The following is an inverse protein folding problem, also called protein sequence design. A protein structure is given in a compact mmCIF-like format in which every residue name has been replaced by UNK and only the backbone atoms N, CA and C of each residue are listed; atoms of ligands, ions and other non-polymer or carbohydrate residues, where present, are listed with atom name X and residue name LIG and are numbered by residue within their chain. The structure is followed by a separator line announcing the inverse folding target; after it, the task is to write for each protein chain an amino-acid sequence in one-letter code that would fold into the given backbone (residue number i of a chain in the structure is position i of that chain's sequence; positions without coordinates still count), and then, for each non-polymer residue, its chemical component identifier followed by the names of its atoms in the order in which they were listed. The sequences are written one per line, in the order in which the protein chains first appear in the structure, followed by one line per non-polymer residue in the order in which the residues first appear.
data_IF_415341285208
#
_entry.id   IF_415341285208
#
_cell.length_a   1.000
_cell.length_b   1.000
_cell.length_c   1.000
_cell.angle_alpha   90.00
_cell.angle_beta   90.00
_cell.angle_gamma   90.00
#
_symmetry.space_group_name_H-M   'P 1'
#
loop_
_entity.id
_entity.type
_entity.pdbx_description
1 polymer ?
#
# COMPACT_ATOMS: atom_id res chain seq x y z
N UNK A 1 -21.31 -3.21 -11.07
CA UNK A 1 -21.88 -3.59 -12.76
C UNK A 1 -21.91 -2.08 -13.31
N UNK A 2 -21.53 -1.23 -13.34
CA UNK A 2 -21.35 -0.21 -14.10
C UNK A 2 -22.58 -0.23 -15.44
N UNK A 3 -22.48 -1.28 -16.13
CA UNK A 3 -23.63 -1.70 -17.19
C UNK A 3 -24.99 -1.28 -17.13
N UNK A 4 -25.74 -1.05 -15.75
CA UNK A 4 -27.08 -0.72 -16.05
C UNK A 4 -27.21 0.29 -15.70
N UNK A 5 -26.70 1.46 -14.80
CA UNK A 5 -26.24 2.75 -14.77
C UNK A 5 -26.04 3.14 -16.05
N UNK A 6 -25.21 2.54 -17.09
CA UNK A 6 -24.71 2.91 -18.14
C UNK A 6 -26.13 2.92 -18.98
N UNK A 7 -27.00 1.88 -18.86
CA UNK A 7 -28.10 1.74 -20.08
C UNK A 7 -29.40 2.65 -19.51
N UNK A 8 -29.53 2.78 -18.38
CA UNK A 8 -30.66 3.70 -17.73
C UNK A 8 -30.09 5.30 -17.90
N UNK A 9 -28.95 5.65 -17.74
CA UNK A 9 -28.82 7.09 -18.45
C UNK A 9 -29.13 7.51 -20.07
N UNK A 10 -28.70 5.64 -20.72
CA UNK A 10 -29.12 6.36 -22.42
C UNK A 10 -30.32 5.83 -22.46
N UNK A 11 -31.00 5.24 -22.11
CA UNK A 11 -32.73 5.43 -22.22
C UNK A 11 -33.17 6.77 -21.64
N UNK A 12 -32.86 7.10 -20.71
CA UNK A 12 -33.05 8.50 -20.15
C UNK A 12 -33.14 10.07 -21.26
N UNK A 13 -32.21 9.71 -22.40
CA UNK A 13 -31.79 10.31 -23.09
C UNK A 13 -32.83 10.42 -24.40
N UNK A 14 -33.46 9.02 -24.45
CA UNK A 14 -34.30 9.31 -25.73
C UNK A 14 -33.98 8.17 -26.57
N UNK A 15 -32.94 7.28 -25.92
CA UNK A 15 -32.22 6.10 -27.10
C UNK A 15 -32.79 4.66 -26.70
N UNK A 16 -34.11 4.25 -27.16
CA UNK A 16 -34.50 3.42 -27.07
C UNK A 16 -34.27 1.91 -27.60
N UNK A 17 -32.93 1.87 -28.13
CA UNK A 17 -32.77 0.83 -28.57
C UNK A 17 -31.11 0.98 -28.80
N UNK A 18 -30.19 0.95 -27.51
CA UNK A 18 -28.61 1.04 -27.34
C UNK A 18 -28.10 -0.09 -27.17
N UNK A 19 -27.56 -0.96 -27.66
CA UNK A 19 -26.56 -2.20 -27.27
C UNK A 19 -25.43 -1.93 -26.68
N UNK A 20 -25.04 -1.66 -25.34
CA UNK A 20 -23.77 -1.12 -24.50
C UNK A 20 -23.18 -2.61 -25.25
N UNK A 21 -21.62 -2.36 -25.99
CA UNK A 21 -20.23 -3.57 -25.59
C UNK A 21 -18.98 -2.48 -25.15
N UNK A 22 -18.92 -3.80 -24.49
CA UNK A 22 -17.28 -3.33 -23.70
C UNK A 22 -16.39 -3.45 -24.34
N UNK A 23 -15.37 -2.75 -25.27
CA UNK A 23 -15.00 -3.36 -25.98
C UNK A 23 -13.44 -2.78 -25.36
N UNK A 24 -12.36 -3.70 -24.82
CA UNK A 24 -11.57 -3.19 -24.00
C UNK A 24 -10.46 -2.93 -25.48
N UNK A 25 -9.58 -2.23 -25.82
CA UNK A 25 -8.56 -2.13 -27.18
C UNK A 25 -7.06 -2.32 -26.29
N UNK A 26 -6.98 -3.12 -27.36
CA UNK A 26 -5.07 -3.85 -26.88
C UNK A 26 -4.46 -2.52 -26.68
N UNK A 27 -3.80 -2.69 -25.63
CA UNK A 27 -2.55 -1.66 -25.07
C UNK A 27 -1.32 -2.54 -26.40
N UNK A 28 -1.23 -1.69 -27.16
CA UNK A 28 -0.04 -1.75 -27.64
C UNK A 28 0.61 -2.94 -27.95
N UNK A 29 0.42 -3.76 -29.14
CA UNK A 29 1.89 -5.02 -29.10
C UNK A 29 3.42 -4.56 -29.19
N UNK A 30 4.24 -4.48 -28.57
CA UNK A 30 5.35 -4.41 -28.56
C UNK A 30 6.12 -5.40 -27.80
N UNK A 31 6.71 -6.50 -28.80
CA UNK A 31 8.15 -7.26 -28.65
C UNK A 31 8.11 -7.85 -27.01
N UNK A 32 7.62 -9.82 -27.66
CA UNK A 32 8.05 -10.30 -26.64
C UNK A 32 9.85 -10.93 -26.34
N UNK A 33 10.17 -10.13 -25.70
CA UNK A 33 11.39 -10.76 -25.07
C UNK A 33 11.17 -11.17 -23.90
N UNK A 34 11.52 -12.68 -22.99
CA UNK A 34 11.29 -13.10 -22.17
C UNK A 34 12.80 -12.26 -21.05
N UNK A 35 11.67 -11.68 -19.77
CA UNK A 35 12.03 -11.22 -18.95
C UNK A 35 10.86 -11.91 -17.52
N UNK A 36 11.35 -12.96 -16.85
CA UNK A 36 10.93 -13.38 -15.82
C UNK A 36 10.19 -12.57 -14.62
N UNK A 37 9.79 -11.18 -15.03
CA UNK A 37 9.32 -10.47 -14.12
C UNK A 37 8.70 -10.92 -12.62
N UNK A 38 9.47 -11.73 -12.15
CA UNK A 38 8.03 -11.66 -10.62
C UNK A 38 7.21 -10.39 -10.42
N UNK A 39 6.19 -10.99 -10.22
CA UNK A 39 4.93 -10.35 -9.48
C UNK A 39 5.58 -10.06 -8.32
N UNK A 40 6.03 -8.34 -8.39
CA UNK A 40 5.68 -8.20 -7.17
C UNK A 40 4.81 -7.36 -7.04
N UNK A 41 3.79 -8.25 -6.12
CA UNK A 41 2.65 -7.86 -5.45
C UNK A 41 2.84 -6.25 -5.13
N UNK A 42 2.32 -5.09 -6.10
CA UNK A 42 2.34 -3.82 -6.20
C UNK A 42 1.96 -3.27 -4.64
N UNK A 43 3.22 -3.57 -3.59
CA UNK A 43 2.96 -2.49 -2.60
C UNK A 43 2.74 -1.42 -2.74
N UNK A 44 1.76 -0.99 -2.38
CA UNK A 44 1.77 0.83 -3.14
C UNK A 44 2.84 1.41 -2.67
N UNK A 45 3.67 2.02 -3.76
CA UNK A 45 4.82 2.85 -4.05
C UNK A 45 5.19 3.97 -2.76
N UNK A 46 6.22 3.91 -2.40
CA UNK A 46 6.72 4.61 -0.99
C UNK A 46 6.24 6.08 -1.53
N UNK A 47 5.38 6.94 -0.89
CA UNK A 47 5.64 8.47 -1.92
C UNK A 47 6.70 9.01 -1.64
N UNK A 48 7.91 9.12 -2.93
CA UNK A 48 9.39 9.65 -3.10
C UNK A 48 9.81 10.97 -2.22
N UNK A 49 8.79 11.90 -1.59
CA UNK A 49 8.69 12.91 -1.21
C UNK A 49 9.16 12.63 0.15
N UNK A 50 8.83 11.83 1.01
CA UNK A 50 8.71 11.43 2.25
C UNK A 50 10.00 10.28 3.25
N UNK A 51 11.27 11.02 2.72
CA UNK A 51 12.32 10.51 2.98
C UNK A 51 12.92 11.29 4.61
N UNK A 52 13.78 10.71 5.54
CA UNK A 52 14.46 11.64 6.67
C UNK A 52 15.16 12.45 6.37
N UNK A 53 15.75 12.59 5.21
CA UNK A 53 16.16 14.52 4.44
C UNK A 53 15.50 15.31 4.55
N UNK A 54 14.18 14.85 3.82
CA UNK A 54 13.16 15.98 3.90
C UNK A 54 12.35 16.13 5.29
N UNK A 55 12.49 15.03 6.04
CA UNK A 55 11.74 15.62 7.46
C UNK A 55 12.78 16.66 8.73
N UNK A 56 12.28 17.58 8.74
CA UNK A 56 12.61 18.40 9.43
C UNK A 56 12.50 18.47 11.34
N UNK A 57 13.91 17.75 11.91
CA UNK A 57 13.74 17.66 13.47
C UNK A 57 13.91 18.63 14.31
N UNK A 58 12.89 18.73 15.45
CA UNK A 58 12.43 19.26 16.23
C UNK A 58 12.80 18.65 17.68
N UNK A 59 12.54 19.26 18.88
CA UNK A 59 12.57 19.00 20.38
C UNK A 59 11.34 18.04 20.08
N UNK A 60 10.18 18.22 19.64
CA UNK A 60 8.64 17.71 19.81
C UNK A 60 9.00 16.20 19.25
N UNK A 61 9.93 16.15 18.04
CA UNK A 61 9.54 14.87 17.01
C UNK A 61 10.96 14.41 17.08
N UNK A 62 11.95 14.84 17.62
CA UNK A 62 13.48 14.07 17.69
C UNK A 62 13.47 12.98 17.80
N UNK A 63 12.78 12.60 19.21
CA UNK A 63 12.90 10.99 19.86
C UNK A 63 12.09 9.94 18.69
N UNK A 64 11.21 10.58 18.18
CA UNK A 64 10.55 9.79 17.09
C UNK A 64 11.57 9.54 15.79
N UNK A 65 11.91 10.62 15.50
CA UNK A 65 12.87 10.28 14.37
C UNK A 65 14.31 9.95 14.69
N UNK A 66 14.66 9.60 15.82
CA UNK A 66 15.98 9.32 16.41
C UNK A 66 15.32 7.32 16.85
N UNK A 67 13.97 7.02 16.92
CA UNK A 67 13.50 5.61 16.50
C UNK A 67 13.73 5.09 15.37
N UNK A 68 12.93 5.55 14.86
CA UNK A 68 12.77 5.69 13.22
C UNK A 68 13.79 5.15 12.72
N UNK A 69 14.88 5.59 12.80
CA UNK A 69 16.23 5.65 12.02
C UNK A 69 17.25 4.69 12.72
N UNK A 70 16.59 4.53 13.88
CA UNK A 70 17.74 3.39 14.43
C UNK A 70 16.83 1.54 14.36
N UNK A 71 15.63 2.08 13.49
CA UNK A 71 15.06 0.73 13.37
C UNK A 71 15.33 0.37 11.91
N UNK A 72 15.14 1.76 11.11
CA UNK A 72 15.61 1.46 9.44
C UNK A 72 16.77 0.75 9.57
N UNK A 73 18.38 1.13 10.30
CA UNK A 73 19.39 0.99 10.49
C UNK A 73 20.01 -0.78 10.49
N UNK A 74 18.71 -1.14 11.62
CA UNK A 74 18.85 -2.66 11.92
C UNK A 74 17.38 -3.10 12.07
N UNK A 75 16.60 -3.48 11.10
CA UNK A 75 15.53 -3.92 10.98
C UNK A 75 15.34 -5.40 12.14
N UNK A 76 14.50 -5.14 12.19
CA UNK A 76 13.35 -6.57 13.13
C UNK A 76 14.69 -7.16 14.73
N UNK A 77 15.90 -6.18 14.83
CA UNK A 77 16.68 -6.18 15.81
C UNK A 77 16.87 -5.09 16.91
N UNK A 78 16.54 -3.68 16.66
CA UNK A 78 16.36 -2.49 16.97
C UNK A 78 14.96 -2.76 17.84
N UNK A 79 13.96 -2.76 17.49
CA UNK A 79 12.28 -2.60 18.08
C UNK A 79 11.95 -3.30 16.89
N UNK A 80 10.86 -4.34 17.32
CA UNK A 80 9.66 -4.75 16.62
C UNK A 80 8.56 -5.22 17.59
N UNK A 81 7.03 -4.25 17.13
CA UNK A 81 6.91 -3.56 16.39
C UNK A 81 7.90 -2.27 17.25
N UNK A 82 7.40 -1.26 16.05
CA UNK A 82 7.56 0.40 16.00
C UNK A 82 6.48 1.23 15.96
N UNK A 83 5.92 1.54 17.23
CA UNK A 83 4.42 2.22 16.86
C UNK A 83 4.84 3.80 17.05
N UNK A 84 4.87 4.16 15.94
CA UNK A 84 4.35 5.67 16.03
C UNK A 84 2.56 6.08 16.20
N UNK A 85 2.56 7.15 17.44
CA UNK A 85 1.79 8.26 17.75
C UNK A 85 1.58 9.28 17.69
N UNK A 86 0.84 9.77 17.69
CA UNK A 86 0.33 11.38 17.75
C UNK A 86 -0.55 12.13 16.86
N UNK A 87 -0.87 13.12 17.40
CA UNK A 87 -2.18 14.46 16.85
C UNK A 87 -1.40 14.04 14.65
N UNK A 88 -3.01 14.69 14.17
CA UNK A 88 -2.81 14.74 12.89
C UNK A 88 -1.18 15.83 12.51
N UNK A 89 -0.87 15.87 11.56
CA UNK A 89 0.17 16.66 10.67
C UNK A 89 1.47 16.62 11.44
N UNK A 90 1.56 15.63 12.43
CA UNK A 90 2.90 15.22 13.40
C UNK A 90 4.18 14.61 12.67
N UNK A 91 4.01 14.15 11.17
CA UNK A 91 4.53 13.24 10.77
C UNK A 91 4.82 11.97 11.02
N UNK A 92 3.63 11.28 11.27
CA UNK A 92 3.79 9.81 11.68
C UNK A 92 3.74 9.18 10.01
N UNK A 93 2.96 8.89 9.37
CA UNK A 93 3.08 8.71 7.81
C UNK A 93 4.67 9.25 7.37
N UNK A 94 5.10 10.25 7.35
CA UNK A 94 5.86 10.59 6.31
C UNK A 94 7.55 9.69 7.01
N UNK A 95 7.57 9.78 8.55
CA UNK A 95 8.69 8.98 9.27
C UNK A 95 8.52 7.14 9.11
N UNK A 96 7.57 7.02 8.48
CA UNK A 96 7.00 5.57 8.11
C UNK A 96 7.61 5.68 6.94
N UNK A 97 7.45 6.24 6.33
CA UNK A 97 7.55 6.05 4.55
C UNK A 97 9.33 6.21 4.59
N UNK A 98 9.74 7.91 5.24
CA UNK A 98 11.50 7.62 5.61
C UNK A 98 12.18 6.09 6.03
N UNK A 99 11.39 5.64 6.34
CA UNK A 99 12.07 4.18 6.79
C UNK A 99 11.93 3.27 6.13
N UNK A 100 11.02 2.95 5.20
CA UNK A 100 11.06 1.68 4.37
C UNK A 100 11.67 2.47 2.66
N UNK A 101 11.93 3.79 2.61
CA UNK A 101 13.01 4.50 1.41
C UNK A 101 14.82 3.75 2.07
N UNK A 102 14.59 4.19 3.42
CA UNK A 102 16.04 4.09 3.77
C UNK A 102 16.78 2.43 3.97
N UNK A 103 15.41 1.29 4.16
CA UNK A 103 15.82 0.07 4.05
C UNK A 103 15.94 -0.49 2.85
N UNK A 104 15.25 0.02 1.87
CA UNK A 104 14.78 0.06 0.50
C UNK A 104 16.45 0.42 -0.34
N UNK A 105 16.79 1.48 -0.09
CA UNK A 105 18.09 1.85 -0.36
C UNK A 105 19.36 1.45 0.02
N UNK A 106 19.32 0.46 1.47
CA UNK A 106 20.39 -0.13 1.73
C UNK A 106 20.10 -1.81 1.38
N UNK A 107 18.97 -2.49 1.37
CA UNK A 107 18.47 -3.85 1.00
C UNK A 107 18.00 -4.07 -0.13
N UNK A 108 17.85 -3.96 -0.99
CA UNK A 108 17.38 -3.86 -2.32
C UNK A 108 16.54 -5.39 -2.15
N UNK A 109 17.24 -5.98 -1.42
CA UNK A 109 16.29 -7.71 -1.32
C UNK A 109 15.41 -7.96 -0.94
N UNK A 110 15.06 -7.01 0.73
CA UNK A 110 14.08 -7.34 1.41
C UNK A 110 12.74 -6.78 0.84
N UNK A 111 11.70 -8.04 0.82
CA UNK A 111 10.49 -7.52 0.53
C UNK A 111 9.95 -6.43 1.43
N UNK A 112 9.47 -5.08 1.40
CA UNK A 112 8.86 -4.37 1.88
C UNK A 112 7.54 -4.22 1.41
N UNK A 113 6.46 -4.35 2.48
CA UNK A 113 5.02 -4.01 2.30
C UNK A 113 4.44 -2.63 2.57
N UNK A 114 4.10 -1.64 2.03
CA UNK A 114 3.55 -0.67 2.28
C UNK A 114 2.12 -0.82 2.33
N UNK A 115 1.16 -0.86 3.39
CA UNK A 115 -0.35 -0.99 3.32
C UNK A 115 -1.36 0.16 4.33
N UNK A 116 -2.24 0.56 3.99
CA UNK A 116 -3.08 1.08 4.51
C UNK A 116 -4.17 -0.02 5.71
N UNK A 117 -4.49 0.52 6.92
CA UNK A 117 -5.36 -0.45 8.01
C UNK A 117 -6.47 -1.09 7.39
N UNK A 118 -7.43 0.07 6.17
CA UNK A 118 -8.56 0.20 5.44
C UNK A 118 -8.40 -1.23 4.34
N UNK A 119 -6.61 -1.00 3.94
CA UNK A 119 -6.75 -1.82 2.73
C UNK A 119 -6.19 -3.07 3.43
N UNK A 120 -5.99 -3.09 4.24
CA UNK A 120 -5.71 -4.43 5.03
C UNK A 120 -7.23 -5.32 5.38
N UNK A 121 -7.88 -4.40 6.38
CA UNK A 121 -8.81 -4.70 6.14
C UNK A 121 -10.11 -5.32 5.45
N UNK A 122 -10.28 -4.79 4.08
CA UNK A 122 -10.80 -5.01 3.16
C UNK A 122 -10.07 -6.52 2.13
N UNK A 123 -8.81 -6.55 2.31
CA UNK A 123 -8.29 -7.80 1.97
C UNK A 123 -8.43 -9.20 2.52
N UNK A 124 -8.80 -8.65 3.98
CA UNK A 124 -8.81 -10.30 4.21
C UNK A 124 -10.57 -9.90 4.95
N UNK A 125 -11.41 -9.39 4.94
CA UNK A 125 -12.69 -9.34 4.27
C UNK A 125 -12.54 -10.09 2.79
N UNK A 126 -12.10 -9.69 1.92
CA UNK A 126 -12.54 -10.62 0.48
C UNK A 126 -11.47 -11.79 0.48
N UNK A 127 -10.37 -12.15 1.43
CA UNK A 127 -10.08 -13.52 1.91
C UNK A 127 -10.89 -14.73 2.60
N UNK A 128 -11.41 -13.91 3.20
CA UNK A 128 -12.62 -14.52 4.27
C UNK A 128 -13.53 -15.21 3.08
N UNK A 129 -14.07 -14.14 2.37
CA UNK A 129 -15.22 -14.40 1.64
C UNK A 129 -15.32 -15.50 0.42
N UNK A 130 -13.90 -15.57 -0.14
CA UNK A 130 -13.56 -16.23 -0.89
C UNK A 130 -13.29 -17.54 -0.48
N UNK A 131 -12.91 -17.95 0.52
CA UNK A 131 -11.89 -18.92 1.09
C UNK A 131 -10.41 -18.75 0.40
N UNK A 132 -9.69 -17.76 0.81
CA UNK A 132 -8.43 -17.58 -0.04
C UNK A 132 -7.44 -17.07 1.11
N UNK A 133 -8.21 -17.10 2.46
CA UNK A 133 -7.97 -16.77 3.81
C UNK A 133 -6.21 -17.92 4.19
N UNK A 134 -6.02 -18.72 3.22
CA UNK A 134 -4.59 -19.47 3.44
C UNK A 134 -3.19 -18.57 2.72
N UNK A 135 -3.78 -18.04 1.74
CA UNK A 135 -3.03 -17.30 0.67
C UNK A 135 -2.70 -15.87 1.40
N UNK A 136 -3.76 -14.94 1.88
CA UNK A 136 -3.58 -13.91 2.57
C UNK A 136 -2.97 -13.86 3.27
N UNK A 137 -2.80 -15.10 4.37
CA UNK A 137 -1.53 -15.29 5.68
C UNK A 137 -0.44 -15.42 4.82
N UNK A 138 0.17 -16.41 3.85
CA UNK A 138 0.97 -16.55 2.73
C UNK A 138 1.68 -14.97 2.75
N UNK A 139 1.10 -14.07 1.78
CA UNK A 139 1.41 -12.84 1.19
C UNK A 139 2.22 -12.43 2.67
N UNK A 140 1.49 -12.12 3.87
CA UNK A 140 1.35 -11.18 4.97
C UNK A 140 2.96 -11.49 5.83
N UNK A 141 2.78 -12.85 5.95
CA UNK A 141 4.08 -13.82 6.05
C UNK A 141 5.43 -13.98 5.68
N UNK A 142 5.17 -13.55 4.14
CA UNK A 142 6.27 -13.65 3.10
C UNK A 142 7.15 -12.59 3.00
N UNK A 143 6.75 -10.84 4.06
CA UNK A 143 7.02 -10.09 3.74
C UNK A 143 7.99 -9.59 4.85
N UNK A 144 9.21 -8.93 4.31
CA UNK A 144 10.55 -9.04 5.89
C UNK A 144 10.13 -7.58 6.57
N UNK A 145 9.22 -6.33 5.81
CA UNK A 145 9.24 -5.64 6.80
C UNK A 145 7.77 -4.68 6.10
N UNK A 146 6.91 -5.23 7.03
CA UNK A 146 5.49 -4.46 6.80
C UNK A 146 5.24 -3.16 7.87
N UNK A 147 4.48 -2.24 6.70
CA UNK A 147 4.47 -1.05 7.11
C UNK A 147 3.10 -0.57 6.80
N UNK A 148 2.52 -0.14 8.47
CA UNK A 148 0.89 0.03 8.15
C UNK A 148 0.72 1.48 8.82
N UNK A 149 -0.12 2.18 7.77
CA UNK A 149 -0.52 3.28 8.17
C UNK A 149 -1.88 3.46 8.66
N UNK A 150 -2.34 4.24 9.62
CA UNK A 150 -3.49 4.87 9.75
C UNK A 150 -4.43 3.73 10.67
N UNK A 151 -3.68 2.72 11.50
CA UNK A 151 -4.72 1.76 12.71
C UNK A 151 -5.79 2.18 13.28
N UNK A 152 -5.94 3.42 13.25
CA UNK A 152 -7.05 4.25 13.81
C UNK A 152 -7.92 3.76 12.89
N UNK A 153 -8.32 3.54 11.94
CA UNK A 153 -9.31 2.94 11.41
C UNK A 153 -9.76 1.25 11.68
N UNK A 154 -9.14 0.93 11.84
CA UNK A 154 -9.38 -0.36 12.87
C UNK A 154 -10.55 -0.79 13.73
N UNK A 155 -10.17 0.24 15.15
CA UNK A 155 -11.44 0.26 16.06
C UNK A 155 -12.55 0.98 15.61
N UNK A 156 -13.88 0.62 15.22
CA UNK A 156 -14.64 1.25 15.17
C UNK A 156 -15.62 0.58 14.37
N UNK A 157 -15.47 -0.63 13.49
CA UNK A 157 -16.35 -1.65 12.64
C UNK A 157 -16.87 -3.12 12.87
#
# INVERSE_FOLDING_TARGET
NYHGVIAESLHDLGKSEVHVVFECEPAAAGGAEAVAEREVATSAALNPKYTFESFVVGSSNQFAHAAARAVAEIPSKSYNPLFLYGGVGLGKTHLMHAIGHYIQARNRHLNLVYISSDRFINEMINAIRFDRLPAFRQKYRAVDVLLVDDIQFIAGK
#
